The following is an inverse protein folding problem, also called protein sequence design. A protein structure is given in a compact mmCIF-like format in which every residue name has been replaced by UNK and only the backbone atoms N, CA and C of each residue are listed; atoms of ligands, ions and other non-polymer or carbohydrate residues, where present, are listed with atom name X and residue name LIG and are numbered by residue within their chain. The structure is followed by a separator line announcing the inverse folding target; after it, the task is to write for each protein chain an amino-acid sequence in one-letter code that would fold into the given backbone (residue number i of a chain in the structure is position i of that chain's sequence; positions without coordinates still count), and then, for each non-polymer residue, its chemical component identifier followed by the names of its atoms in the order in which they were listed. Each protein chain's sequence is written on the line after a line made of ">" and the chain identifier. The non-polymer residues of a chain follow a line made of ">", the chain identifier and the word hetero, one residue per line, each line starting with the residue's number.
data_IF_702376817798
#
_entry.id   IF_702376817798
#
_cell.length_a   1.000
_cell.length_b   1.000
_cell.length_c   1.000
_cell.angle_alpha   90.00
_cell.angle_beta   90.00
_cell.angle_gamma   90.00
#
_symmetry.space_group_name_H-M   'P 1'
#
loop_
_entity.id
_entity.type
_entity.pdbx_description
1 polymer ?
#
# COMPACT_ATOMS: atom_id res chain seq x y z
N UNK A 1 12.50 -2.65 -11.53
CA UNK A 1 10.90 -3.57 -11.84
C UNK A 1 10.25 -2.73 -10.72
N UNK A 2 9.45 -2.21 -10.86
CA UNK A 2 8.59 -1.14 -9.73
C UNK A 2 7.54 -2.26 -9.06
N UNK A 3 7.87 -1.82 -7.99
CA UNK A 3 7.10 -2.15 -6.76
C UNK A 3 6.17 -1.61 -5.85
N UNK A 4 5.15 -2.21 -5.49
CA UNK A 4 4.16 -1.18 -4.69
C UNK A 4 3.92 -1.52 -3.14
N UNK A 5 3.76 -0.78 -2.55
CA UNK A 5 3.99 -0.84 -1.25
C UNK A 5 2.28 -0.13 -0.17
N UNK A 6 1.74 -0.10 0.58
CA UNK A 6 1.11 -0.18 1.60
C UNK A 6 0.83 -0.30 2.69
N UNK A 7 0.32 1.45 3.38
CA UNK A 7 0.97 1.36 4.92
C UNK A 7 -0.16 0.75 5.53
N UNK A 8 0.00 -0.20 6.56
CA UNK A 8 -0.87 -1.13 7.46
C UNK A 8 -1.39 -0.39 8.05
N UNK A 9 -0.96 0.60 8.60
CA UNK A 9 -1.85 1.48 9.08
C UNK A 9 -3.17 2.89 8.46
N UNK A 10 -2.74 3.44 7.75
CA UNK A 10 -3.49 4.46 6.50
C UNK A 10 -3.97 4.07 5.45
N UNK A 11 -3.48 2.98 4.97
CA UNK A 11 -4.15 2.58 3.73
C UNK A 11 -3.44 3.22 2.36
N UNK A 12 -2.43 4.41 3.08
CA UNK A 12 -1.34 4.96 1.95
C UNK A 12 -1.17 4.09 1.16
N UNK A 13 -0.45 3.99 0.05
CA UNK A 13 -0.13 3.40 -0.90
C UNK A 13 0.97 4.26 -2.12
N UNK A 14 2.11 4.18 -2.12
CA UNK A 14 3.41 4.10 -3.26
C UNK A 14 3.46 3.32 -4.24
N UNK A 15 4.55 3.52 -5.56
CA UNK A 15 5.30 3.11 -5.73
C UNK A 15 6.60 3.39 -5.83
N UNK A 16 7.80 1.88 -5.61
CA UNK A 16 9.04 2.13 -5.08
C UNK A 16 9.56 1.32 -6.09
N UNK A 17 11.05 1.86 -6.82
CA UNK A 17 11.82 1.25 -8.05
C UNK A 17 13.08 0.05 -7.46
N UNK A 18 13.48 0.91 -6.20
CA UNK A 18 14.72 -0.08 -6.25
C UNK A 18 15.26 -0.35 -4.69
N UNK A 19 14.10 0.06 -3.72
CA UNK A 19 13.82 0.30 -2.11
C UNK A 19 13.96 -1.15 -2.05
N UNK A 20 14.03 -1.77 -0.90
CA UNK A 20 13.39 -2.76 -0.40
C UNK A 20 12.50 -2.90 0.72
N UNK A 21 12.63 -1.91 1.44
CA UNK A 21 11.89 -1.42 2.33
C UNK A 21 11.85 0.39 2.26
N UNK A 22 10.61 0.50 3.17
CA UNK A 22 9.90 1.65 2.76
C UNK A 22 9.16 1.97 3.69
N UNK A 23 8.77 3.24 3.93
CA UNK A 23 8.76 3.78 5.66
C UNK A 23 7.85 4.20 4.96
N UNK A 24 6.27 4.83 5.69
CA UNK A 24 5.15 5.66 5.80
C UNK A 24 5.54 7.22 5.95
N UNK A 25 5.61 7.85 4.97
CA UNK A 25 5.45 9.48 5.56
C UNK A 25 4.57 9.71 6.65
N UNK A 26 3.00 9.65 6.62
CA UNK A 26 1.94 9.75 7.42
C UNK A 26 1.86 9.10 8.57
N UNK A 27 2.26 8.05 8.88
CA UNK A 27 2.89 7.50 10.25
C UNK A 27 3.67 7.50 10.88
N UNK A 28 4.85 8.47 10.30
CA UNK A 28 5.77 8.97 11.42
C UNK A 28 6.84 7.28 11.51
N UNK A 29 7.14 6.90 9.93
CA UNK A 29 8.26 5.54 9.94
C UNK A 29 7.76 4.23 10.01
N UNK A 30 6.61 3.95 10.23
CA UNK A 30 5.88 3.01 9.73
C UNK A 30 6.37 2.30 8.82
N UNK A 31 6.38 1.44 9.19
CA UNK A 31 6.87 -0.11 7.58
C UNK A 31 6.11 -0.51 6.72
N UNK A 32 6.46 0.04 5.38
CA UNK A 32 5.27 -0.38 4.77
C UNK A 32 5.18 -1.68 4.38
N UNK A 33 4.42 -1.93 3.98
CA UNK A 33 3.85 -3.83 3.21
C UNK A 33 4.07 -4.01 1.97
N UNK A 34 4.77 -4.82 1.07
CA UNK A 34 4.44 -4.75 -0.53
C UNK A 34 2.89 -5.56 -0.53
N UNK A 35 2.55 -5.05 -1.94
CA UNK A 35 1.19 -5.49 -2.33
C UNK A 35 1.39 -6.57 -2.90
N UNK A 36 0.74 -7.43 -3.25
CA UNK A 36 0.33 -8.15 -4.36
C UNK A 36 -0.32 -7.78 -5.69
N UNK A 37 0.00 -6.36 -6.01
CA UNK A 37 -0.47 -5.67 -7.01
C UNK A 37 0.88 -5.73 -8.37
N UNK A 38 0.97 -5.57 -9.61
CA UNK A 38 1.38 -5.09 -10.57
C UNK A 38 1.40 -3.56 -10.64
N UNK A 39 2.62 -2.40 -10.97
CA UNK A 39 2.62 -1.42 -10.92
C UNK A 39 1.49 -1.36 -12.52
N UNK A 40 1.91 -2.30 -13.65
CA UNK A 40 0.97 -1.89 -15.03
C UNK A 40 -0.53 -1.67 -14.45
N UNK A 41 -1.42 -2.55 -13.47
CA UNK A 41 -2.38 -2.58 -12.96
C UNK A 41 -2.97 -1.63 -12.28
N UNK A 42 -2.05 -0.79 -11.83
CA UNK A 42 -2.40 0.07 -11.01
C UNK A 42 -2.12 1.06 -11.43
N UNK A 43 -1.57 1.45 -12.37
CA UNK A 43 -1.59 2.79 -13.62
C UNK A 43 -3.01 3.43 -14.43
N UNK A 44 -3.30 1.82 -14.64
CA UNK A 44 -5.06 1.78 -15.35
C UNK A 44 -6.08 1.92 -14.13
N UNK A 45 -5.76 1.45 -12.98
CA UNK A 45 -6.58 1.70 -11.79
C UNK A 45 -6.99 2.94 -11.67
N UNK A 46 -8.32 3.20 -11.54
CA UNK A 46 -9.12 4.62 -11.17
C UNK A 46 -8.52 5.45 -10.06
N UNK A 47 -8.75 6.32 -8.88
CA UNK A 47 -8.67 6.83 -7.87
C UNK A 47 -9.39 6.01 -7.30
N UNK A 48 -10.47 5.81 -7.15
CA UNK A 48 -11.51 5.19 -6.69
C UNK A 48 -11.27 3.49 -6.57
N UNK A 49 -10.93 3.15 -7.52
CA UNK A 49 -10.74 1.61 -7.41
C UNK A 49 -9.24 1.38 -6.59
N UNK A 50 -8.38 2.38 -6.33
CA UNK A 50 -7.09 2.35 -5.58
C UNK A 50 -7.81 2.69 -3.91
N UNK A 51 -8.83 3.03 -3.73
CA UNK A 51 -9.07 3.52 -2.71
C UNK A 51 -9.72 2.09 -2.21
N UNK A 52 -10.30 1.35 -2.97
CA UNK A 52 -11.54 0.26 -2.89
C UNK A 52 -10.87 -0.57 -2.94
N UNK A 53 -9.30 -0.90 -3.26
CA UNK A 53 -8.35 -1.73 -3.08
C UNK A 53 -7.59 -1.31 -1.74
N UNK A 54 -6.97 0.04 -1.45
CA UNK A 54 -6.59 0.08 -0.23
C UNK A 54 -7.55 -0.27 0.93
N UNK A 55 -8.70 0.16 1.21
CA UNK A 55 -9.52 -0.25 2.18
C UNK A 55 -10.14 -1.71 1.97
N UNK A 56 -9.96 -2.82 1.15
CA UNK A 56 -10.05 -4.11 1.05
C UNK A 56 -8.87 -4.71 1.57
N UNK A 57 -7.31 -4.16 1.60
CA UNK A 57 -6.30 -4.45 1.97
C UNK A 57 -6.41 -4.20 3.34
N UNK A 58 -6.83 -2.94 3.83
CA UNK A 58 -6.89 -2.90 5.03
C UNK A 58 -7.71 -3.45 5.97
N UNK A 59 -9.09 -3.84 5.83
CA UNK A 59 -9.92 -4.83 5.90
C UNK A 59 -9.32 -6.03 6.57
N UNK A 60 -8.86 -6.69 5.37
CA UNK A 60 -7.85 -8.14 6.00
C UNK A 60 -6.90 -7.85 6.73
N UNK A 61 -6.21 -7.15 6.86
CA UNK A 61 -4.83 -7.02 7.23
C UNK A 61 -5.07 -6.05 8.42
N UNK A 62 -5.72 -5.08 8.80
CA UNK A 62 -6.15 -4.71 9.80
C UNK A 62 -5.82 -5.71 11.32
N UNK A 63 -4.70 -5.71 12.29
CA UNK A 63 -4.79 -6.38 13.34
C UNK A 63 -5.81 -6.25 14.10
N UNK A 64 -6.94 -6.48 14.53
CA UNK A 64 -7.96 -6.21 15.50
C UNK A 64 -7.17 -6.18 16.71
N UNK A 65 -6.92 -4.43 16.87
CA UNK A 65 -6.29 -4.57 18.61
C UNK A 65 -7.11 -4.63 19.19
N UNK A 66 -7.51 -5.81 20.30
CA UNK A 66 -8.02 -6.35 21.21
C UNK A 66 -7.94 -5.65 22.32
#
# INVERSE_FOLDING_TARGET
>A
MMRLFICPECGWMRTVSRRASVECFKCNGVMMQPVKLEYTQYVKMSEQERMDYADSWMYIHRKKSK
#
